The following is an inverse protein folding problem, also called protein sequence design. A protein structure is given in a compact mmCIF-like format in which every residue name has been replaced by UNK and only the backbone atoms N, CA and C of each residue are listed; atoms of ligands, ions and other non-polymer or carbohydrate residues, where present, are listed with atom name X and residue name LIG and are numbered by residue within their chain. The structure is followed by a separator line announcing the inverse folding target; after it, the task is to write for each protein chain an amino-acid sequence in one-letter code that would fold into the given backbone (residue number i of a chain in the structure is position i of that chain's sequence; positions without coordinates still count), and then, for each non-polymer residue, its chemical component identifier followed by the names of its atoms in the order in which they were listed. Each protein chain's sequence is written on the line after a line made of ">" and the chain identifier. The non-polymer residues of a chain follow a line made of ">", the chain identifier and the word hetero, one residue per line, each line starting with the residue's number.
data_IF_383747129520
#
_entry.id   IF_383747129520
#
_cell.length_a   1.000
_cell.length_b   1.000
_cell.length_c   1.000
_cell.angle_alpha   90.00
_cell.angle_beta   90.00
_cell.angle_gamma   90.00
#
_symmetry.space_group_name_H-M   'P 1'
#
loop_
_entity.id
_entity.type
_entity.pdbx_description
1 polymer ?
#
# COMPACT_ATOMS: atom_id res chain seq x y z
N UNK A 1 3.52 27.32 -1.50
CA UNK A 1 4.10 25.98 -2.41
C UNK A 1 2.60 24.82 -1.48
N UNK A 2 2.60 23.69 -2.40
CA UNK A 2 1.87 22.63 -2.02
C UNK A 2 2.02 22.60 -0.24
N UNK A 3 3.24 22.02 -0.35
CA UNK A 3 3.86 21.53 0.74
C UNK A 3 3.20 22.40 2.37
N UNK A 4 3.09 23.68 2.15
CA UNK A 4 2.62 24.58 3.20
C UNK A 4 1.53 24.31 3.61
N UNK A 5 0.46 23.98 3.14
CA UNK A 5 -0.50 23.60 3.10
C UNK A 5 -1.07 22.29 3.56
N UNK A 6 -0.34 21.47 3.68
CA UNK A 6 -0.22 19.90 4.25
C UNK A 6 1.18 19.45 4.96
N UNK A 7 1.03 18.87 5.28
CA UNK A 7 1.59 18.08 6.48
C UNK A 7 3.18 17.45 5.78
N UNK A 8 2.95 17.86 4.59
CA UNK A 8 4.14 16.90 4.27
C UNK A 8 5.32 18.02 3.47
N UNK A 9 6.62 17.68 3.84
CA UNK A 9 7.93 18.15 3.60
C UNK A 9 8.35 18.32 1.95
N UNK A 10 7.69 17.14 0.92
CA UNK A 10 8.00 16.65 -0.15
C UNK A 10 6.72 16.08 -0.85
N UNK A 11 6.99 16.40 -2.40
CA UNK A 11 5.88 16.06 -3.12
C UNK A 11 6.04 15.10 -4.13
N UNK A 12 5.75 13.98 -4.70
CA UNK A 12 6.16 13.66 -5.95
C UNK A 12 4.79 13.58 -6.96
N UNK A 13 4.87 13.31 -8.02
CA UNK A 13 4.13 13.74 -9.45
C UNK A 13 3.97 12.92 -10.25
N UNK A 14 2.84 12.28 -10.26
CA UNK A 14 2.50 11.24 -11.24
C UNK A 14 1.01 11.66 -12.42
N UNK A 15 0.69 10.89 -13.06
CA UNK A 15 -0.29 10.70 -13.86
C UNK A 15 -1.73 10.07 -13.46
N UNK A 16 -2.04 9.28 -12.37
CA UNK A 16 -2.43 8.25 -12.24
C UNK A 16 -2.87 8.47 -10.37
N UNK A 17 -3.99 8.27 -9.96
CA UNK A 17 -4.06 7.82 -8.46
C UNK A 17 -3.37 6.52 -8.29
N UNK A 18 -2.93 5.36 -9.11
CA UNK A 18 -2.85 4.10 -9.08
C UNK A 18 -0.99 4.29 -9.42
N UNK A 19 -0.50 5.26 -9.82
CA UNK A 19 0.86 5.34 -9.85
C UNK A 19 1.16 6.38 -8.59
N UNK A 20 0.48 7.02 -8.33
CA UNK A 20 0.62 7.53 -6.60
C UNK A 20 0.49 6.47 -5.49
N UNK A 21 -0.34 5.84 -5.64
CA UNK A 21 -0.65 4.46 -4.80
C UNK A 21 0.77 3.47 -4.75
N UNK A 22 1.30 3.29 -6.01
CA UNK A 22 2.55 2.53 -6.21
C UNK A 22 3.78 3.50 -5.69
N UNK A 23 3.95 4.43 -5.98
CA UNK A 23 5.14 5.12 -5.65
C UNK A 23 4.93 4.67 -3.49
N UNK A 24 3.64 5.76 -3.13
CA UNK A 24 3.51 5.51 -1.61
C UNK A 24 3.82 3.94 -1.46
N UNK A 25 3.42 2.71 -2.13
CA UNK A 25 3.95 1.37 -1.28
C UNK A 25 5.16 0.97 -1.65
N UNK A 26 5.57 1.38 -2.87
CA UNK A 26 7.84 1.22 -2.95
C UNK A 26 8.24 2.07 -1.56
N UNK A 27 7.84 3.25 -1.49
CA UNK A 27 8.36 4.16 -0.85
C UNK A 27 8.17 3.71 0.79
N UNK A 28 7.49 2.80 0.91
CA UNK A 28 7.04 2.68 2.44
C UNK A 28 7.73 1.15 2.47
N UNK A 29 7.83 0.54 1.52
CA UNK A 29 8.72 -0.61 1.22
C UNK A 29 10.20 -0.60 1.35
N UNK A 30 10.56 0.65 0.82
CA UNK A 30 12.34 0.64 0.54
C UNK A 30 11.85 1.31 2.19
N UNK A 31 11.72 2.36 2.73
CA UNK A 31 12.08 2.79 4.02
C UNK A 31 11.88 1.87 5.35
N UNK A 32 11.44 0.80 4.90
CA UNK A 32 11.04 -0.47 5.82
C UNK A 32 12.48 -1.84 5.29
N UNK A 33 12.76 -1.28 4.44
CA UNK A 33 13.59 -2.48 4.50
C UNK A 33 15.12 -1.69 4.38
N UNK A 34 15.22 -0.10 4.66
CA UNK A 34 16.58 0.46 4.79
C UNK A 34 16.90 0.79 6.21
N UNK A 35 15.79 0.86 6.79
CA UNK A 35 15.63 0.65 8.67
C UNK A 35 16.10 -0.61 9.58
N UNK A 36 14.80 -1.34 8.66
CA UNK A 36 14.33 -2.81 9.82
C UNK A 36 14.97 -4.08 8.86
N UNK A 37 15.20 -3.76 8.25
CA UNK A 37 15.43 -4.66 7.42
C UNK A 37 14.52 -5.86 6.62
N UNK A 38 15.06 -7.11 5.64
CA UNK A 38 14.18 -7.23 4.39
C UNK A 38 12.93 -8.07 4.66
N UNK A 39 12.79 -7.97 6.47
CA UNK A 39 11.93 -9.01 7.04
C UNK A 39 10.53 -8.19 7.19
N UNK A 40 10.40 -7.18 7.06
CA UNK A 40 9.69 -5.95 7.43
C UNK A 40 9.10 -5.33 6.30
N UNK A 41 8.36 -6.47 5.21
CA UNK A 41 7.27 -6.36 3.96
C UNK A 41 6.14 -6.64 3.56
N UNK A 42 5.50 -6.52 4.87
CA UNK A 42 3.96 -7.02 5.38
C UNK A 42 3.11 -5.70 4.65
N UNK A 43 2.35 -5.80 4.17
CA UNK A 43 1.23 -4.69 3.76
C UNK A 43 -0.09 -4.86 4.71
N UNK A 44 -0.28 -4.54 4.85
CA UNK A 44 -1.84 -4.24 5.56
C UNK A 44 -2.76 -4.01 4.94
N UNK A 45 -4.17 -4.03 4.54
CA UNK A 45 -5.00 -3.39 3.57
C UNK A 45 -6.01 -3.75 4.23
N UNK A 46 -7.42 -2.83 3.83
CA UNK A 46 -8.93 -3.13 4.15
C UNK A 46 -9.67 -3.99 3.20
N UNK A 47 -10.61 -5.20 3.62
CA UNK A 47 -11.53 -5.39 2.98
C UNK A 47 -12.38 -4.65 1.83
N UNK A 48 -12.14 -5.16 0.48
CA UNK A 48 -13.12 -4.12 -0.03
C UNK A 48 -12.65 -2.76 -0.81
N UNK A 49 -11.11 -2.52 -0.28
CA UNK A 49 -10.39 -1.49 -0.65
C UNK A 49 -10.10 -1.19 -2.24
N UNK A 50 -9.97 0.00 -2.82
CA UNK A 50 -9.58 0.03 -3.81
C UNK A 50 -8.25 0.95 -4.42
N UNK A 51 -7.70 0.58 -4.73
CA UNK A 51 -5.94 1.69 -4.42
C UNK A 51 -5.37 1.34 -6.04
N UNK A 52 -6.26 0.94 -6.86
CA UNK A 52 -6.03 1.01 -9.03
C UNK A 52 -5.98 -0.39 -9.24
N UNK A 53 -6.01 -0.24 -10.31
CA UNK A 53 -5.54 -1.40 -11.46
C UNK A 53 -4.40 -1.90 -11.66
N UNK A 54 -3.20 -0.96 -11.08
CA UNK A 54 -1.71 -1.85 -11.54
C UNK A 54 -1.63 -2.89 -10.80
N UNK A 55 -0.49 -3.64 -11.21
CA UNK A 55 -0.29 -5.01 -10.52
C UNK A 55 -0.22 -5.22 -8.93
N UNK A 56 0.49 -4.26 -8.57
CA UNK A 56 0.86 -3.50 -7.10
C UNK A 56 -0.41 -3.17 -6.43
N UNK A 57 -1.25 -2.11 -6.84
CA UNK A 57 -2.33 -1.71 -6.18
C UNK A 57 -3.36 -2.54 -6.06
N UNK A 58 -3.79 -3.30 -7.41
CA UNK A 58 -4.65 -4.51 -6.91
C UNK A 58 -4.44 -5.63 -6.14
N UNK A 59 -3.00 -6.10 -5.95
CA UNK A 59 -2.19 -6.81 -4.72
C UNK A 59 -2.55 -6.20 -3.49
N UNK A 60 -3.16 -4.77 -3.63
CA UNK A 60 -3.26 -4.37 -2.11
C UNK A 60 -4.57 -4.45 -1.70
N UNK A 61 -5.44 -4.40 -2.84
CA UNK A 61 -7.07 -4.21 -2.65
C UNK A 61 -7.45 -5.67 -1.94
N UNK A 62 -8.66 -5.34 -1.51
CA UNK A 62 -8.90 -6.73 -0.48
C UNK A 62 -10.21 -6.93 -1.63
N UNK A 63 -10.11 -6.74 -2.64
CA UNK A 63 -11.00 -7.27 -3.71
C UNK A 63 -10.69 -8.79 -4.37
N UNK A 64 -11.67 -9.50 -4.94
CA UNK A 64 -11.48 -10.36 -5.27
C UNK A 64 -10.69 -10.76 -6.60
N UNK A 65 -10.24 -11.33 -6.87
CA UNK A 65 -8.89 -11.20 -8.01
C UNK A 65 -9.71 -11.31 -9.27
N UNK A 66 -9.11 -10.33 -9.98
CA UNK A 66 -9.58 -9.49 -11.21
C UNK A 66 -8.92 -10.54 -12.33
N UNK A 67 -9.48 -11.87 -13.14
CA UNK A 67 -8.83 -12.48 -13.92
C UNK A 67 -8.11 -12.01 -14.96
N UNK A 68 -6.73 -13.06 -15.40
CA UNK A 68 -5.70 -12.61 -16.32
C UNK A 68 -4.42 -11.65 -15.18
N UNK A 69 -5.14 -10.84 -14.10
CA UNK A 69 -3.10 -10.47 -13.50
C UNK A 69 -3.22 -11.56 -12.19
N UNK A 70 -2.12 -11.97 -12.83
CA UNK A 70 -1.34 -13.24 -12.16
C UNK A 70 0.36 -12.83 -11.75
N UNK A 71 1.45 -13.08 -11.42
CA UNK A 71 1.13 -13.49 -9.73
C UNK A 71 0.63 -12.15 -9.04
N UNK A 72 -0.03 -12.55 -7.89
CA UNK A 72 -0.11 -11.65 -6.65
C UNK A 72 1.12 -11.30 -6.23
N UNK A 73 1.44 -9.87 -5.28
CA UNK A 73 2.28 -9.69 -4.33
C UNK A 73 2.24 -10.57 -3.11
N UNK A 74 3.36 -10.97 -3.35
CA UNK A 74 3.52 -12.30 -1.79
C UNK A 74 3.89 -11.38 -0.47
N UNK A 75 2.74 -11.65 0.78
CA UNK A 75 2.55 -11.47 1.68
C UNK A 75 1.89 -9.94 1.87
N UNK A 76 0.41 -10.23 2.24
CA UNK A 76 -0.76 -9.61 2.08
C UNK A 76 -1.35 -9.91 3.74
N UNK A 77 -1.92 -9.07 4.23
CA UNK A 77 -3.01 -9.00 4.98
C UNK A 77 -4.07 -8.20 5.27
N UNK A 78 -5.53 -8.91 4.82
CA UNK A 78 -6.44 -8.14 4.72
C UNK A 78 -7.29 -7.84 5.84
N UNK A 79 -7.54 -6.86 6.69
CA UNK A 79 -8.30 -6.40 8.12
C UNK A 79 -9.77 -6.15 7.19
N UNK A 80 -10.90 -6.34 8.32
CA UNK A 80 -12.40 -5.22 7.38
C UNK A 80 -12.27 -4.20 7.83
N UNK A 81 -13.55 -3.97 7.20
CA UNK A 81 -13.22 -1.89 7.18
C UNK A 81 -13.57 -2.07 9.03
N UNK A 82 -13.55 -0.73 9.43
CA UNK A 82 -13.53 -0.70 11.04
C UNK A 82 -12.71 -1.12 11.84
N UNK A 83 -12.47 -2.39 11.84
CA UNK A 83 -11.52 -3.01 13.22
C UNK A 83 -10.37 -2.35 13.26
N UNK A 84 -10.09 -1.00 13.86
CA UNK A 84 -8.61 -1.20 14.37
C UNK A 84 -8.85 -1.77 16.38
N UNK A 85 -8.72 -3.45 16.00
CA UNK A 85 -8.00 -3.70 17.50
C UNK A 85 -7.55 -5.18 17.08
N UNK A 86 -6.88 -5.13 17.94
CA UNK A 86 -5.90 -6.12 18.10
C UNK A 86 -4.29 -7.05 17.05
N UNK A 87 -3.97 -5.91 16.57
CA UNK A 87 -2.38 -6.00 15.86
C UNK A 87 -1.32 -5.31 16.72
N UNK A 88 -1.03 -4.56 17.64
CA UNK A 88 0.49 -5.15 18.03
C UNK A 88 0.46 -6.26 17.97
N UNK A 89 1.06 -6.95 17.52
CA UNK A 89 2.15 -7.37 17.80
C UNK A 89 3.27 -7.26 18.64
N UNK A 90 4.06 -8.02 19.34
CA UNK A 90 4.69 -7.28 20.23
C UNK A 90 6.00 -7.07 19.78
#
# INVERSE_FOLDING_TARGET
>A
MLIDATFADRVFFCNSGAEANEAALKLARKYAHDRFGSEKSGIVAFQNAFHGRTLFTVSAGGQPPIPGISPRCRRRSSMPYLTISSRQRP
#
